data_IF_708253085528
#
_entry.id   IF_708253085528
#
_cell.length_a   1.000
_cell.length_b   1.000
_cell.length_c   1.000
_cell.angle_alpha   90.00
_cell.angle_beta   90.00
_cell.angle_gamma   90.00
#
_symmetry.space_group_name_H-M   'P 1'
#
loop_
_entity.id
_entity.type
_entity.pdbx_description
1 polymer ?
#
# COMPACT_ATOMS: atom_id res chain seq x y z
N UNK A 1 0.51 -4.14 -4.36
CA UNK A 1 0.98 -3.52 -3.02
C UNK A 1 2.36 -4.86 -2.52
N UNK A 2 2.57 -4.37 -1.46
CA UNK A 2 3.93 -4.78 -1.06
C UNK A 2 3.96 -4.71 0.92
N UNK A 3 4.30 -5.74 1.45
CA UNK A 3 4.67 -5.87 2.71
C UNK A 3 3.33 -5.27 3.47
N UNK A 4 2.10 -5.61 3.33
CA UNK A 4 0.96 -5.50 4.17
C UNK A 4 0.93 -6.21 5.76
N UNK A 5 0.40 -5.50 6.73
CA UNK A 5 -0.25 -5.94 7.49
C UNK A 5 -1.68 -6.44 7.57
N UNK A 6 -2.40 -7.44 7.59
CA UNK A 6 -3.68 -7.74 7.78
C UNK A 6 -4.22 -8.26 8.70
N UNK A 7 -5.30 -8.20 9.70
CA UNK A 7 -5.46 -8.81 10.73
C UNK A 7 -7.44 -9.15 10.56
N UNK A 8 -7.89 -10.21 11.24
CA UNK A 8 -8.68 -10.94 10.80
C UNK A 8 -9.55 -9.65 12.28
N UNK A 9 -11.04 -9.50 12.64
CA UNK A 9 -11.56 -9.12 13.71
C UNK A 9 -11.21 -9.34 15.03
N UNK A 10 -10.45 -10.55 15.40
CA UNK A 10 -10.06 -10.72 16.25
C UNK A 10 -8.20 -10.31 16.66
N UNK A 11 -8.00 -9.71 15.92
CA UNK A 11 -6.42 -8.62 15.98
C UNK A 11 -5.64 -9.95 15.68
N UNK A 12 -5.84 -11.10 15.03
CA UNK A 12 -5.26 -12.21 14.42
C UNK A 12 -4.06 -12.12 12.81
N UNK A 13 -2.99 -12.48 12.78
CA UNK A 13 -2.37 -11.94 11.35
C UNK A 13 -3.17 -12.74 10.37
N UNK A 14 -3.76 -12.20 9.28
CA UNK A 14 -3.92 -13.26 8.61
C UNK A 14 -2.96 -14.04 7.39
N UNK A 15 -2.24 -15.56 7.57
CA UNK A 15 -1.72 -15.77 6.95
C UNK A 15 -1.57 -15.71 5.52
N UNK A 16 -2.32 -15.70 4.91
CA UNK A 16 -2.33 -15.65 3.12
C UNK A 16 -1.33 -14.10 2.85
N UNK A 17 -1.64 -13.10 3.98
CA UNK A 17 -1.18 -11.80 3.99
C UNK A 17 0.17 -11.91 4.00
N UNK A 18 0.38 -12.51 5.44
CA UNK A 18 1.36 -13.00 6.04
C UNK A 18 2.78 -13.41 5.22
N UNK A 19 2.52 -14.42 4.48
CA UNK A 19 3.08 -15.10 3.81
C UNK A 19 3.89 -14.03 2.48
N UNK A 20 2.80 -13.36 1.78
CA UNK A 20 3.46 -12.80 0.72
C UNK A 20 4.61 -12.08 1.61
N UNK A 21 3.89 -11.12 2.36
CA UNK A 21 5.31 -9.95 3.24
C UNK A 21 6.18 -10.90 3.44
N UNK A 22 6.40 -12.14 4.11
CA UNK A 22 8.02 -12.93 4.59
C UNK A 22 8.78 -13.47 3.33
N UNK A 23 7.71 -13.66 2.10
CA UNK A 23 8.68 -14.50 1.25
C UNK A 23 8.95 -13.08 0.53
N UNK A 24 8.55 -11.59 0.38
CA UNK A 24 8.95 -10.22 0.06
C UNK A 24 8.57 -10.16 -1.47
N UNK A 25 7.43 -11.31 -1.15
CA UNK A 25 6.67 -11.12 -2.96
C UNK A 25 5.40 -9.82 -2.78
N UNK A 26 5.44 -8.94 -3.86
CA UNK A 26 4.07 -8.28 -3.69
C UNK A 26 2.91 -8.78 -4.15
N UNK A 27 1.54 -8.07 -4.17
CA UNK A 27 0.40 -8.72 -3.90
C UNK A 27 -0.24 -8.09 -4.56
N UNK A 28 -1.07 -8.06 -5.54
CA UNK A 28 -2.35 -7.49 -6.48
C UNK A 28 -3.48 -7.74 -5.82
N UNK A 29 -4.02 -6.72 -5.46
CA UNK A 29 -5.18 -6.81 -4.62
C UNK A 29 -6.79 -6.48 -5.78
N UNK A 30 -7.55 -7.05 -5.72
CA UNK A 30 -8.78 -6.80 -6.57
C UNK A 30 -9.81 -6.44 -5.75
N UNK A 31 -10.71 -5.59 -6.37
CA UNK A 31 -11.83 -4.74 -5.30
C UNK A 31 -12.37 -5.89 -4.36
N UNK A 32 -12.54 -7.10 -5.24
CA UNK A 32 -13.25 -7.96 -4.36
C UNK A 32 -12.86 -8.56 -3.09
N UNK A 33 -11.34 -8.50 -3.31
CA UNK A 33 -10.71 -8.67 -2.08
C UNK A 33 -10.80 -7.90 -1.14
N UNK A 34 -10.83 -6.94 -1.00
CA UNK A 34 -10.80 -5.22 -0.44
C UNK A 34 -12.49 -5.62 0.61
N UNK A 35 -13.50 -6.17 0.19
CA UNK A 35 -14.44 -6.06 0.57
C UNK A 35 -14.81 -6.80 2.21
N UNK A 36 -13.48 -8.16 2.15
CA UNK A 36 -13.40 -8.59 3.57
C UNK A 36 -12.62 -8.03 4.82
N UNK A 37 -12.06 -6.42 3.83
CA UNK A 37 -10.82 -6.18 4.62
C UNK A 37 -11.37 -5.33 5.35
N UNK A 38 -10.84 -4.99 7.15
CA UNK A 38 -11.28 -4.09 7.64
C UNK A 38 -9.98 -3.27 8.58
N UNK A 39 -9.26 -4.48 9.37
CA UNK A 39 -7.93 -4.18 9.78
C UNK A 39 -6.79 -4.34 8.80
N UNK A 40 -6.43 -3.13 8.07
CA UNK A 40 -5.33 -3.38 7.19
C UNK A 40 -4.37 -1.82 7.86
N UNK A 41 -3.07 -2.73 8.12
CA UNK A 41 -2.12 -1.66 8.82
C UNK A 41 -0.87 -1.73 7.91
N UNK A 42 -0.02 -0.18 7.53
CA UNK A 42 1.28 -0.40 7.42
C UNK A 42 2.44 -1.35 8.43
N UNK A 43 3.54 -1.52 7.59
CA UNK A 43 4.45 -1.75 8.87
C UNK A 43 5.11 -0.88 9.34
N UNK A 44 5.20 -0.57 10.47
CA UNK A 44 5.70 0.31 11.07
C UNK A 44 4.67 1.71 11.42
N UNK A 45 3.35 1.50 11.13
CA UNK A 45 2.38 2.54 10.64
C UNK A 45 2.05 3.52 9.70
N UNK A 46 2.89 2.92 8.69
CA UNK A 46 3.59 3.51 7.21
C UNK A 46 2.86 3.09 5.85
N UNK A 47 2.28 3.84 4.86
CA UNK A 47 2.56 3.33 3.82
C UNK A 47 2.87 4.33 2.93
N UNK A 48 4.00 3.83 1.83
CA UNK A 48 4.29 4.75 1.24
C UNK A 48 3.62 4.63 -0.58
N UNK A 49 3.20 4.96 -1.19
CA UNK A 49 1.88 5.51 -2.09
C UNK A 49 3.11 5.88 -3.22
N UNK A 50 3.27 5.14 -4.73
CA UNK A 50 3.94 5.47 -5.54
C UNK A 50 3.14 5.42 -7.11
N UNK A 51 3.20 6.31 -7.67
CA UNK A 51 2.79 7.02 -9.06
C UNK A 51 2.99 6.28 -10.19
N UNK A 52 4.47 6.17 -9.84
CA UNK A 52 5.22 5.29 -10.98
C UNK A 52 5.70 4.11 -10.86
N UNK A 53 4.89 3.13 -11.85
CA UNK A 53 5.86 2.01 -11.72
C UNK A 53 6.90 1.55 -11.66
N UNK A 54 7.45 1.78 -12.58
CA UNK A 54 9.24 1.58 -12.16
C UNK A 54 10.00 2.15 -10.94
N UNK A 55 9.59 3.41 -10.32
CA UNK A 55 10.15 3.93 -9.06
C UNK A 55 9.55 2.56 -8.26
N UNK A 56 8.52 2.20 -8.20
CA UNK A 56 7.94 0.97 -7.12
C UNK A 56 8.88 -0.35 -7.54
N UNK A 57 8.99 -0.91 -8.84
CA UNK A 57 10.07 -1.84 -8.76
C UNK A 57 11.17 -2.13 -8.29
N UNK A 58 11.84 -0.93 -8.89
CA UNK A 58 13.30 -0.49 -8.73
C UNK A 58 13.47 -0.84 -7.02
N UNK A 59 12.46 -0.30 -6.28
CA UNK A 59 12.42 -0.42 -4.41
C UNK A 59 12.49 -1.45 -4.16
N UNK A 60 11.29 -2.46 -4.87
CA UNK A 60 10.78 -4.11 -4.52
C UNK A 60 12.33 -4.43 -4.36
N UNK A 61 13.03 -4.23 -5.62
CA UNK A 61 14.57 -5.19 -6.06
C UNK A 61 14.91 -4.92 -4.64
N UNK A 62 15.56 -3.90 -4.59
CA UNK A 62 16.34 -3.58 -3.56
C UNK A 62 16.30 -3.98 -2.56
N UNK A 63 14.59 -3.85 -1.85
CA UNK A 63 14.13 -4.14 -0.39
C UNK A 63 14.28 -5.68 -0.53
N UNK A 64 13.82 -6.45 -1.24
CA UNK A 64 13.92 -7.91 -1.50
C UNK A 64 15.31 -8.40 -0.73
N UNK A 65 16.52 -7.70 -1.71
CA UNK A 65 17.66 -7.89 -1.60
C UNK A 65 18.04 -7.90 -0.02
N UNK A 66 17.99 -6.62 0.91
CA UNK A 66 18.14 -6.02 2.31
C UNK A 66 16.79 -6.81 3.33
N UNK A 67 15.94 -7.85 2.39
CA UNK A 67 15.18 -8.45 3.51
C UNK A 67 14.22 -6.97 4.10
N UNK A 68 14.02 -5.84 3.81
CA UNK A 68 13.40 -4.82 4.37
C UNK A 68 11.88 -5.08 3.43
N UNK A 69 10.94 -4.86 4.75
CA UNK A 69 9.31 -5.44 4.35
C UNK A 69 8.64 -3.61 4.46
N UNK A 70 8.76 -2.96 4.62
CA UNK A 70 7.99 -1.47 4.33
C UNK A 70 6.42 -1.74 3.44
N UNK A 71 5.63 -1.07 3.78
CA UNK A 71 4.19 -1.02 2.91
C UNK A 71 4.47 -0.23 2.03
N UNK A 72 4.25 -0.98 0.36
CA UNK A 72 4.42 -0.10 -0.49
C UNK A 72 3.17 -0.35 -1.12
N UNK A 73 2.22 0.97 -1.96
CA UNK A 73 1.62 0.56 -2.88
C UNK A 73 1.74 1.27 -4.16
N UNK A 74 1.82 0.94 -5.44
CA UNK A 74 1.66 1.05 -6.86
C UNK A 74 0.61 1.51 -7.06
N UNK A 75 0.36 2.93 -7.61
CA UNK A 75 -1.31 2.97 -8.18
C UNK A 75 -0.96 3.34 -9.98
N UNK A 76 -0.12 3.18 -10.21
CA UNK A 76 0.04 3.06 -11.61
C UNK A 76 -0.51 4.20 -12.47
N UNK A 77 0.28 5.65 -11.87
CA UNK A 77 -1.17 6.49 -12.16
C UNK A 77 -2.01 7.27 -11.12
N UNK A 78 -3.44 7.51 -11.78
CA UNK A 78 -4.34 8.23 -11.26
C UNK A 78 -4.96 6.91 -10.26
N UNK A 79 -5.20 6.84 -9.21
CA UNK A 79 -5.71 5.58 -8.65
C UNK A 79 -6.86 5.57 -8.08
N UNK A 80 -7.37 4.16 -9.04
CA UNK A 80 -8.34 3.29 -9.10
C UNK A 80 -8.73 3.21 -7.44
N UNK A 81 -10.12 3.08 -7.52
CA UNK A 81 -10.99 2.73 -6.63
C UNK A 81 -11.00 1.98 -5.16
N UNK A 82 -10.35 1.05 -5.87
CA UNK A 82 -9.78 -0.03 -4.96
C UNK A 82 -8.34 0.27 -4.41
N UNK A 83 -7.64 1.18 -4.66
CA UNK A 83 -6.12 1.91 -3.98
C UNK A 83 -6.91 2.66 -3.00
N UNK A 84 -7.73 3.62 -3.77
CA UNK A 84 -8.44 4.66 -2.37
C UNK A 84 -9.35 3.78 -1.07
N UNK A 85 -9.97 2.76 -1.45
CA UNK A 85 -10.89 2.11 -0.64
C UNK A 85 -9.18 1.40 0.63
N UNK A 86 -8.54 1.04 0.15
CA UNK A 86 -7.51 0.21 0.61
C UNK A 86 -6.59 1.83 1.48
N UNK A 87 -6.77 2.58 1.28
CA UNK A 87 -5.70 3.51 1.81
C UNK A 87 -7.04 4.06 2.62
N UNK A 88 -7.81 4.20 2.85
CA UNK A 88 -9.39 4.78 3.31
C UNK A 88 -9.25 3.95 4.83
N UNK A 89 -9.33 2.70 4.34
CA UNK A 89 -9.09 1.39 5.79
C UNK A 89 -7.32 1.92 6.11
N UNK A 90 -6.75 2.23 5.91
CA UNK A 90 -5.30 1.67 6.54
C UNK A 90 -5.30 3.20 7.30
N UNK A 91 -6.11 4.23 6.85
CA UNK A 91 -5.51 5.44 7.15
C UNK A 91 -7.22 5.40 8.92
N UNK A 92 -7.93 5.08 8.32
CA UNK A 92 -8.74 4.48 9.75
C UNK A 92 -8.11 3.67 10.94
N UNK A 93 -7.02 3.22 10.47
CA UNK A 93 -6.30 2.05 11.55
C UNK A 93 -5.00 2.86 11.68
N UNK A 94 -4.83 4.44 11.63
CA UNK A 94 -3.83 4.81 12.25
C UNK A 94 -2.60 4.74 11.40
N UNK A 95 -2.70 4.17 9.80
CA UNK A 95 -1.57 4.44 9.29
C UNK A 95 -1.42 5.77 8.29
N UNK A 96 -0.55 6.04 8.17
CA UNK A 96 -0.20 7.55 7.45
C UNK A 96 0.79 7.29 6.27
N UNK A 97 0.16 7.89 5.31
CA UNK A 97 0.22 8.20 3.65
C UNK A 97 1.41 8.83 3.34
N UNK A 98 2.46 8.21 3.08
CA UNK A 98 3.93 8.75 2.25
C UNK A 98 3.47 8.93 0.83
N UNK A 99 3.60 9.96 -0.23
CA UNK A 99 2.81 10.21 -1.37
C UNK A 99 4.29 10.22 -2.36
N UNK A 100 4.90 9.92 -3.34
CA UNK A 100 5.81 9.88 -4.15
C UNK A 100 5.14 9.53 -6.01
N UNK A 101 4.64 11.00 -6.05
CA UNK A 101 4.46 11.17 -7.20
C UNK A 101 5.10 12.02 -8.25
N UNK A 102 5.73 12.15 -9.67
CA UNK A 102 6.13 13.05 -10.25
C UNK A 102 5.87 14.61 -10.06
N UNK A 103 6.86 15.45 -10.64
CA UNK A 103 6.63 16.92 -9.95
C UNK A 103 6.20 17.75 -11.08
N UNK A 104 5.13 17.57 -11.35
CA UNK A 104 4.53 17.69 -12.17
C UNK A 104 2.78 18.19 -12.08
N UNK A 105 1.99 18.77 -12.96
CA UNK A 105 0.23 18.73 -12.24
C UNK A 105 -0.43 18.04 -12.09
N UNK A 106 -0.38 16.56 -13.01
CA UNK A 106 -0.85 15.52 -12.61
C UNK A 106 -0.64 15.05 -11.39
N UNK A 107 0.45 14.54 -10.69
CA UNK A 107 1.86 14.28 -9.58
C UNK A 107 0.90 15.58 -8.57
N UNK A 108 1.38 16.67 -8.80
CA UNK A 108 0.42 17.51 -7.36
C UNK A 108 -0.95 17.65 -7.32
N UNK A 109 -1.83 17.13 -8.48
CA UNK A 109 -3.35 16.71 -8.42
C UNK A 109 -3.56 15.53 -7.75
N UNK A 110 -2.39 14.60 -7.55
CA UNK A 110 -2.88 13.45 -7.04
C UNK A 110 -2.55 13.78 -5.30
N UNK A 111 -1.33 14.29 -5.45
CA UNK A 111 -0.72 14.61 -3.38
C UNK A 111 -2.10 15.26 -3.51
N UNK A 112 -2.74 16.81 -3.76
CA UNK A 112 -3.75 17.10 -3.03
C UNK A 112 -5.17 16.29 -3.23
N UNK A 113 -5.30 15.81 -3.94
CA UNK A 113 -6.45 14.61 -4.18
C UNK A 113 -6.19 13.88 -2.66
N UNK A 114 -4.84 13.25 -2.18
CA UNK A 114 -4.88 12.57 -1.58
C UNK A 114 -5.06 13.27 0.42
N UNK A 115 -4.66 14.38 -0.15
CA UNK A 115 -4.70 14.81 1.32
C UNK A 115 -6.06 15.58 1.91
N UNK A 116 -6.38 15.58 0.86
CA UNK A 116 -8.00 16.27 0.74
C UNK A 116 -9.13 14.81 1.69
N UNK A 117 -8.78 13.68 1.29
CA UNK A 117 -9.18 12.59 2.62
C UNK A 117 -9.21 12.50 3.66
#
# INVERSE_FOLDING_TARGET
TYGLLVHDENSVENPGYAWFRDQGEPLALTAYNLKSLHNVQGTKGKVFVFENPAVFYDLLIRYKKYDIKPTLICTSGQPALSVLTLLDIMVRNGTLIYYSGDFDPEGLQMADSLKRR
#
